data_IF_123873836230
#
_entry.id   IF_123873836230
#
_cell.length_a   1.000
_cell.length_b   1.000
_cell.length_c   1.000
_cell.angle_alpha   90.00
_cell.angle_beta   90.00
_cell.angle_gamma   90.00
#
_symmetry.space_group_name_H-M   'P 1'
#
loop_
_entity.id
_entity.type
_entity.pdbx_description
1 polymer ?
#
# COMPACT_ATOMS: atom_id res chain seq x y z
N UNK A 1 25.54 -3.01 -10.20
CA UNK A 1 25.54 -4.72 -10.31
C UNK A 1 25.48 -5.30 -11.59
N UNK A 2 25.34 -4.93 -12.76
CA UNK A 2 25.84 -5.81 -14.04
C UNK A 2 27.29 -5.52 -14.27
N UNK A 3 28.16 -5.40 -13.86
CA UNK A 3 29.54 -5.58 -13.79
C UNK A 3 29.73 -6.63 -14.46
N UNK A 4 30.81 -7.19 -15.64
CA UNK A 4 31.08 -8.39 -15.95
C UNK A 4 32.20 -8.71 -14.94
N UNK A 5 33.46 -8.19 -14.51
CA UNK A 5 34.26 -8.59 -13.34
C UNK A 5 33.74 -8.12 -12.37
N UNK A 6 33.51 -9.60 -11.53
CA UNK A 6 33.36 -9.35 -10.42
C UNK A 6 33.82 -8.56 -9.21
N UNK A 7 34.68 -8.45 -9.46
CA UNK A 7 35.46 -7.58 -8.17
C UNK A 7 35.67 -5.99 -8.89
N UNK A 8 34.86 -5.77 -9.66
CA UNK A 8 34.05 -4.03 -10.22
C UNK A 8 32.38 -3.77 -9.59
N UNK A 9 32.14 -5.25 -9.69
CA UNK A 9 30.31 -5.67 -8.97
C UNK A 9 30.22 -4.97 -7.70
N UNK A 10 29.58 -3.70 -7.41
CA UNK A 10 29.07 -3.15 -6.01
C UNK A 10 28.41 -4.60 -4.94
N UNK A 11 29.24 -4.28 -4.09
CA UNK A 11 28.68 -4.96 -3.12
C UNK A 11 27.19 -4.47 -2.51
N UNK A 12 26.34 -5.05 -1.28
CA UNK A 12 24.97 -4.84 -0.97
C UNK A 12 25.09 -3.87 -0.31
N UNK A 13 26.21 -3.49 0.66
CA UNK A 13 26.68 -1.94 0.89
C UNK A 13 26.64 -1.14 0.91
N UNK A 14 27.09 -0.74 -0.50
CA UNK A 14 27.85 -0.17 -1.51
C UNK A 14 25.85 -0.03 -2.46
N UNK A 15 25.62 -0.68 -3.00
CA UNK A 15 24.50 -0.58 -3.58
C UNK A 15 23.07 0.04 -2.95
N UNK A 16 22.97 0.00 -1.57
CA UNK A 16 22.14 0.65 -0.29
C UNK A 16 22.30 2.31 -0.25
N UNK A 17 23.67 2.06 -0.60
CA UNK A 17 23.86 3.79 -0.18
C UNK A 17 23.74 4.45 -1.84
N UNK A 18 23.50 3.97 -2.95
CA UNK A 18 23.47 4.73 -3.90
C UNK A 18 22.28 5.71 -3.76
N UNK A 19 22.12 6.46 -5.29
CA UNK A 19 21.10 7.30 -5.12
C UNK A 19 19.34 6.75 -5.32
N UNK A 20 19.40 5.62 -5.52
CA UNK A 20 17.87 4.94 -6.34
C UNK A 20 17.42 4.55 -5.24
N UNK A 21 17.86 4.21 -3.93
CA UNK A 21 17.19 4.06 -2.40
C UNK A 21 17.06 5.32 -1.94
N UNK A 22 17.49 6.65 -2.43
CA UNK A 22 17.38 8.31 -1.32
C UNK A 22 16.26 8.86 -2.16
N UNK A 23 16.42 8.70 -3.96
CA UNK A 23 15.51 9.38 -4.29
C UNK A 23 13.87 9.07 -4.22
N UNK A 24 13.37 10.15 -4.64
CA UNK A 24 11.99 9.87 -4.96
C UNK A 24 11.46 8.90 -6.12
N UNK A 25 10.32 8.23 -6.41
CA UNK A 25 9.82 8.04 -5.11
C UNK A 25 10.09 6.98 -4.16
N UNK A 26 10.00 6.76 -3.06
CA UNK A 26 10.29 5.75 -1.70
C UNK A 26 9.57 4.21 -2.47
N UNK A 27 10.31 3.47 -1.61
CA UNK A 27 10.00 2.22 -2.02
C UNK A 27 8.45 1.91 -1.09
N UNK A 28 7.49 1.27 -2.12
CA UNK A 28 6.43 0.62 -1.45
C UNK A 28 6.30 -0.54 -0.41
N UNK A 29 5.38 0.07 0.81
CA UNK A 29 5.20 -0.75 1.94
C UNK A 29 4.88 -1.94 1.46
N UNK A 30 5.46 -3.27 2.23
CA UNK A 30 5.08 -4.28 2.17
C UNK A 30 3.32 -4.66 1.96
N UNK A 31 2.82 -4.20 2.85
CA UNK A 31 1.03 -4.24 2.88
C UNK A 31 -0.04 -3.63 1.47
N UNK A 32 1.29 -2.65 0.30
CA UNK A 32 0.35 -1.98 -0.43
C UNK A 32 1.28 -2.88 -1.75
N UNK A 33 2.01 -3.95 -1.39
CA UNK A 33 2.46 -4.67 -2.92
C UNK A 33 1.32 -5.68 -3.60
N UNK A 34 1.23 -6.01 -4.47
CA UNK A 34 -0.02 -7.05 -5.35
C UNK A 34 0.37 -7.83 -5.01
N UNK A 35 -1.03 -8.48 -4.62
CA UNK A 35 -0.62 -10.23 -3.93
C UNK A 35 -0.73 -10.76 -5.18
N UNK A 36 -0.43 -12.24 -5.60
CA UNK A 36 -0.57 -13.14 -6.40
C UNK A 36 -1.71 -13.39 -6.39
N UNK A 37 -3.11 -13.32 -7.08
CA UNK A 37 -4.13 -13.57 -7.51
C UNK A 37 -5.21 -12.54 -6.84
N UNK A 38 -4.68 -11.46 -6.46
CA UNK A 38 -5.75 -10.66 -6.23
C UNK A 38 -6.30 -10.02 -7.72
N UNK A 39 -7.64 -9.81 -7.69
CA UNK A 39 -8.46 -9.46 -8.40
C UNK A 39 -7.69 -7.89 -8.63
N UNK A 40 -7.89 -7.52 -9.84
CA UNK A 40 -7.24 -5.61 -10.20
C UNK A 40 -7.83 -4.64 -9.74
N UNK A 41 -9.13 -5.18 -9.39
CA UNK A 41 -9.91 -3.85 -8.88
C UNK A 41 -9.76 -3.77 -7.30
N UNK A 42 -9.32 -4.52 -6.52
CA UNK A 42 -8.71 -4.33 -5.32
C UNK A 42 -7.67 -3.31 -5.06
N UNK A 43 -6.75 -3.42 -5.88
CA UNK A 43 -5.51 -2.86 -6.07
C UNK A 43 -5.82 -1.10 -5.73
N UNK A 44 -6.85 -1.02 -6.67
CA UNK A 44 -7.11 0.32 -7.17
C UNK A 44 -8.02 1.01 -6.41
N UNK A 45 -8.72 0.29 -5.05
CA UNK A 45 -9.98 0.78 -4.52
C UNK A 45 -8.81 1.32 -3.18
N UNK A 46 -8.01 0.58 -3.24
CA UNK A 46 -7.22 1.19 -1.78
C UNK A 46 -6.47 2.57 -1.85
N UNK A 47 -6.17 3.18 -3.31
CA UNK A 47 -5.49 4.20 -3.34
C UNK A 47 -6.70 5.23 -3.26
N UNK A 48 -7.62 4.90 -3.83
CA UNK A 48 -9.00 5.98 -3.38
C UNK A 48 -9.43 5.94 -2.41
N UNK A 49 -9.68 5.21 -1.47
CA UNK A 49 -10.15 4.81 0.11
C UNK A 49 -9.38 5.76 0.84
N UNK A 50 -7.91 6.16 0.63
CA UNK A 50 -7.31 7.43 1.49
C UNK A 50 -7.71 8.66 1.06
N UNK A 51 -8.45 8.90 -0.32
CA UNK A 51 -9.05 10.25 -0.74
C UNK A 51 -10.66 10.14 -0.04
N UNK A 52 -11.38 9.64 0.00
CA UNK A 52 -12.78 9.13 0.73
C UNK A 52 -12.73 9.29 2.72
N UNK A 53 -11.89 8.59 3.08
CA UNK A 53 -11.96 9.09 4.31
C UNK A 53 -12.36 10.28 5.55
N UNK A 54 -13.36 11.62 4.39
CA UNK A 54 -13.94 12.57 5.10
C UNK A 54 -15.46 12.77 4.78
N UNK A 55 -16.35 11.73 5.44
CA UNK A 55 -17.57 11.59 5.76
C UNK A 55 -17.30 11.87 7.41
N UNK A 56 -18.11 12.89 7.63
CA UNK A 56 -18.85 13.91 8.80
C UNK A 56 -19.57 12.40 9.67
N UNK A 57 -18.94 12.25 10.74
CA UNK A 57 -20.18 11.11 11.75
C UNK A 57 -21.41 12.46 12.03
N UNK A 58 -22.87 12.52 11.09
CA UNK A 58 -23.86 13.50 11.61
C UNK A 58 -23.89 12.95 13.35
N UNK A 59 -23.87 13.46 14.19
CA UNK A 59 -24.04 13.59 15.46
C UNK A 59 -25.70 13.45 15.49
N UNK A 60 -26.17 12.66 16.23
CA UNK A 60 -27.81 12.23 17.24
C UNK A 60 -28.56 11.78 16.24
N UNK A 61 -29.59 11.25 16.87
CA UNK A 61 -29.49 10.60 17.94
C UNK A 61 -29.78 9.22 18.44
N UNK A 62 -29.59 8.68 19.45
CA UNK A 62 -30.02 7.42 20.11
C UNK A 62 -31.68 7.00 19.90
N UNK A 63 -31.47 5.32 19.67
CA UNK A 63 -32.60 4.71 19.91
C UNK A 63 -33.63 4.44 18.73
N UNK A 64 -33.69 2.63 18.71
CA UNK A 64 -34.65 2.03 18.10
C UNK A 64 -34.38 1.86 16.59
N UNK A 65 -34.42 1.02 16.24
CA UNK A 65 -35.20 -0.17 15.94
C UNK A 65 -34.88 -1.11 15.34
N UNK A 66 -35.27 -2.03 16.09
CA UNK A 66 -35.43 -3.65 15.93
C UNK A 66 -34.71 -4.73 15.07
N UNK A 67 -33.61 -5.66 15.53
CA UNK A 67 -33.03 -6.69 14.74
C UNK A 67 -34.76 -7.71 14.87
N UNK A 68 -34.66 -8.60 13.07
CA UNK A 68 -35.51 -9.89 12.99
C UNK A 68 -35.09 -10.06 11.35
N UNK A 69 -34.21 -10.65 11.49
CA UNK A 69 -34.40 -11.77 10.15
C UNK A 69 -35.42 -12.55 10.39
N UNK A 70 -36.83 -12.96 9.62
CA UNK A 70 -37.53 -13.94 9.90
C UNK A 70 -37.49 -15.25 8.64
N UNK A 71 -37.04 -16.13 8.66
CA UNK A 71 -36.74 -17.46 8.00
C UNK A 71 -37.81 -17.49 6.80
#
# INVERSE_FOLDING_TARGET
MLDYNPCKRCTSTQALKMTYFYNKPGPSLGSALPKPGAPSEVLKEQEHAKASRKRKMLDEPSGHLSKKLVF
#
